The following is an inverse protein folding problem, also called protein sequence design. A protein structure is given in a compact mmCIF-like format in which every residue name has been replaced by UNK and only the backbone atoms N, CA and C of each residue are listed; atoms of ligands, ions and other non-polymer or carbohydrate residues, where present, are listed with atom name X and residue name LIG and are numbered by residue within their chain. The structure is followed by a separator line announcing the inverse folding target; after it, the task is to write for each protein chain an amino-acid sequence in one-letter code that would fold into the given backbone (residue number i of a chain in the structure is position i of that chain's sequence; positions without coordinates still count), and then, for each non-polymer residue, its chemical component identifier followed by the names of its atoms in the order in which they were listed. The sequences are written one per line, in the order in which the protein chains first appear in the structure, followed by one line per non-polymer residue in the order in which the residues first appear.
data_IF_503386980759
#
_entry.id   IF_503386980759
#
_cell.length_a   1.000
_cell.length_b   1.000
_cell.length_c   1.000
_cell.angle_alpha   90.00
_cell.angle_beta   90.00
_cell.angle_gamma   90.00
#
_symmetry.space_group_name_H-M   'P 1'
#
loop_
_entity.id
_entity.type
_entity.pdbx_description
1 polymer ?
#
# COMPACT_ATOMS: atom_id res chain seq x y z
N UNK A 1 -4.35 -33.83 -10.39
CA UNK A 1 -5.84 -33.32 -8.69
C UNK A 1 -4.91 -32.56 -8.28
N UNK A 2 -3.87 -32.15 -7.85
CA UNK A 2 -2.76 -31.40 -6.22
C UNK A 2 -3.35 -29.91 -7.47
N UNK A 3 -3.00 -30.05 -8.61
CA UNK A 3 -3.12 -28.23 -9.02
C UNK A 3 -4.19 -27.90 -9.49
N UNK A 4 -5.17 -28.65 -9.28
CA UNK A 4 -6.33 -27.86 -9.75
C UNK A 4 -7.07 -27.63 -8.37
N UNK A 5 -6.22 -28.10 -7.22
CA UNK A 5 -7.24 -27.68 -5.66
C UNK A 5 -5.75 -26.42 -5.64
N UNK A 6 -5.13 -26.46 -5.71
CA UNK A 6 -4.28 -25.21 -5.55
C UNK A 6 -4.41 -23.60 -6.12
N UNK A 7 -4.94 -24.09 -7.99
CA UNK A 7 -5.40 -23.19 -8.57
C UNK A 7 -6.98 -22.91 -7.64
N UNK A 8 -7.47 -23.74 -7.23
CA UNK A 8 -9.05 -23.83 -6.24
C UNK A 8 -8.74 -22.50 -4.85
N UNK A 9 -7.48 -22.91 -4.45
CA UNK A 9 -7.20 -22.07 -3.13
C UNK A 9 -7.06 -20.72 -3.34
N UNK A 10 -5.98 -20.79 -4.27
CA UNK A 10 -5.57 -19.30 -4.84
C UNK A 10 -6.70 -18.27 -5.43
N UNK A 11 -7.82 -18.41 -6.23
CA UNK A 11 -9.10 -17.92 -6.43
C UNK A 11 -9.42 -17.82 -5.07
N UNK A 12 -9.91 -18.47 -4.14
CA UNK A 12 -10.86 -18.48 -3.01
C UNK A 12 -9.69 -17.22 -2.20
N UNK A 13 -8.29 -17.24 -2.24
CA UNK A 13 -8.04 -15.99 -1.38
C UNK A 13 -7.91 -14.89 -2.70
N UNK A 14 -7.64 -14.69 -3.45
CA UNK A 14 -8.58 -14.19 -4.29
C UNK A 14 -9.86 -12.99 -4.06
N UNK A 15 -10.56 -13.91 -3.82
CA UNK A 15 -11.85 -13.68 -3.30
C UNK A 15 -12.12 -12.73 -1.95
N UNK A 16 -11.02 -13.32 -1.24
CA UNK A 16 -11.32 -13.06 -0.03
C UNK A 16 -10.68 -11.24 0.46
N UNK A 17 -9.59 -11.33 -0.41
CA UNK A 17 -8.99 -9.89 -1.06
C UNK A 17 -10.24 -8.82 -1.32
N UNK A 18 -10.71 -9.45 -2.40
CA UNK A 18 -11.84 -8.47 -2.84
C UNK A 18 -12.92 -8.14 -1.90
N UNK A 19 -13.21 -8.91 -0.86
CA UNK A 19 -14.14 -8.51 -0.06
C UNK A 19 -13.65 -7.85 1.37
N UNK A 20 -12.70 -8.33 1.81
CA UNK A 20 -12.34 -7.31 2.69
C UNK A 20 -11.54 -6.19 2.54
N UNK A 21 -11.42 -5.52 1.04
CA UNK A 21 -10.82 -4.62 0.20
C UNK A 21 -11.94 -3.35 0.69
N UNK A 22 -11.83 -1.97 1.15
CA UNK A 22 -12.30 -0.82 0.66
C UNK A 22 -13.08 -0.47 -0.73
N UNK A 23 -12.18 -1.27 -1.34
CA UNK A 23 -12.52 -0.90 -2.43
C UNK A 23 -13.29 -2.11 -3.16
N UNK A 24 -13.83 -3.02 -2.66
CA UNK A 24 -14.52 -3.82 -3.23
C UNK A 24 -15.64 -3.75 -4.41
N UNK A 25 -16.39 -2.72 -4.10
CA UNK A 25 -17.27 -2.00 -5.36
C UNK A 25 -16.35 -2.19 -6.62
N UNK A 26 -15.16 -1.52 -6.68
CA UNK A 26 -14.33 -1.24 -8.14
C UNK A 26 -13.84 -2.47 -8.36
N UNK A 27 -13.40 -3.15 -7.65
CA UNK A 27 -12.64 -4.46 -7.73
C UNK A 27 -14.11 -5.25 -8.35
N UNK A 28 -15.26 -5.44 -7.94
CA UNK A 28 -16.24 -6.50 -8.80
C UNK A 28 -16.43 -5.74 -9.81
N UNK A 29 -16.07 -4.42 -10.06
CA UNK A 29 -16.30 -3.80 -11.27
C UNK A 29 -15.45 -3.88 -12.73
N UNK A 30 -14.53 -4.82 -12.25
CA UNK A 30 -13.64 -4.67 -13.42
C UNK A 30 -13.74 -6.22 -14.33
N UNK A 31 -13.47 -5.74 -15.86
CA UNK A 31 -13.70 -6.34 -17.13
C UNK A 31 -13.29 -7.82 -16.39
N UNK A 32 -13.76 -9.08 -16.78
CA UNK A 32 -13.50 -10.56 -16.36
C UNK A 32 -12.29 -10.77 -16.95
N UNK A 33 -11.75 -10.00 -18.08
CA UNK A 33 -10.52 -10.82 -18.95
C UNK A 33 -9.31 -9.88 -18.70
N UNK A 34 -9.39 -9.02 -17.82
CA UNK A 34 -8.41 -8.16 -17.33
C UNK A 34 -7.30 -8.66 -16.88
N UNK A 35 -7.78 -9.81 -16.13
CA UNK A 35 -6.66 -11.01 -15.35
C UNK A 35 -5.97 -11.87 -16.37
N UNK A 36 -6.62 -11.92 -16.91
CA UNK A 36 -6.36 -12.96 -17.97
C UNK A 36 -5.14 -12.54 -19.47
N UNK A 37 -5.80 -11.05 -19.23
CA UNK A 37 -4.73 -10.18 -20.23
C UNK A 37 -3.42 -9.98 -19.56
N UNK A 38 -3.82 -9.44 -18.35
CA UNK A 38 -2.75 -9.32 -17.76
C UNK A 38 -1.55 -10.09 -17.22
N UNK A 39 -1.79 -11.31 -16.47
CA UNK A 39 -1.64 -12.96 -16.85
C UNK A 39 -0.83 -13.41 -17.68
N UNK A 40 -0.88 -13.33 -19.00
CA UNK A 40 -0.33 -13.51 -20.07
C UNK A 40 0.28 -12.22 -20.87
N UNK A 41 0.93 -10.59 -20.43
CA UNK A 41 1.33 -10.00 -20.69
C UNK A 41 2.14 -9.24 -19.76
N UNK A 42 1.82 -9.11 -18.38
CA UNK A 42 2.76 -8.26 -17.58
C UNK A 42 3.95 -8.98 -17.59
N UNK A 43 4.78 -10.16 -17.89
CA UNK A 43 6.12 -10.77 -18.04
C UNK A 43 6.44 -9.72 -18.43
N UNK A 44 6.01 -9.27 -19.80
CA UNK A 44 7.09 -9.02 -21.08
C UNK A 44 7.59 -7.54 -20.79
N UNK A 45 6.82 -6.88 -19.76
CA UNK A 45 7.51 -5.83 -19.25
C UNK A 45 7.87 -5.59 -17.78
N UNK A 46 7.16 -6.43 -16.80
CA UNK A 46 7.71 -6.70 -15.42
C UNK A 46 8.73 -8.45 -15.60
N UNK A 47 9.64 -8.70 -15.48
CA UNK A 47 10.46 -9.41 -15.97
C UNK A 47 10.43 -10.27 -14.24
N UNK A 48 10.10 -11.57 -14.23
CA UNK A 48 9.86 -12.20 -12.49
C UNK A 48 8.49 -12.18 -11.74
N UNK A 49 7.67 -10.57 -12.45
CA UNK A 49 6.31 -11.00 -11.63
C UNK A 49 5.62 -12.25 -11.33
N UNK A 50 5.12 -12.43 -10.32
CA UNK A 50 4.22 -13.20 -9.95
C UNK A 50 2.75 -12.98 -10.02
N UNK A 51 2.33 -14.17 -11.43
CA UNK A 51 0.81 -14.44 -12.35
C UNK A 51 0.01 -14.99 -11.86
N UNK A 52 -0.01 -14.89 -10.18
CA UNK A 52 -1.72 -15.51 -9.22
C UNK A 52 -2.11 -14.33 -9.51
N UNK A 53 -3.73 -14.75 -9.28
CA UNK A 53 -4.69 -14.40 -8.70
C UNK A 53 -5.18 -13.22 -7.42
N UNK A 54 -4.07 -13.76 -6.47
CA UNK A 54 -3.97 -12.94 -5.45
C UNK A 54 -3.01 -11.98 -5.50
N UNK A 55 -1.59 -11.93 -6.38
CA UNK A 55 -1.17 -10.65 -6.70
C UNK A 55 -1.98 -9.93 -7.64
N UNK A 56 -2.54 -10.44 -8.57
CA UNK A 56 -3.47 -9.63 -9.63
C UNK A 56 -4.46 -8.68 -8.49
N UNK A 57 -5.01 -9.57 -7.93
CA UNK A 57 -5.85 -8.51 -6.56
C UNK A 57 -5.38 -7.45 -6.15
N UNK A 58 -4.25 -7.66 -5.02
CA UNK A 58 -3.66 -6.75 -4.55
C UNK A 58 -3.34 -5.51 -5.51
N UNK A 59 -2.41 -6.29 -6.33
CA UNK A 59 -2.12 -4.76 -7.55
C UNK A 59 -2.84 -3.97 -8.13
N UNK A 60 -4.30 -4.82 -8.35
CA UNK A 60 -5.62 -4.25 -8.53
C UNK A 60 -6.29 -2.98 -7.72
N UNK A 61 -6.08 -3.60 -6.44
CA UNK A 61 -6.41 -2.62 -5.30
C UNK A 61 -5.46 -1.54 -5.50
N UNK A 62 -4.17 -2.00 -5.06
CA UNK A 62 -3.34 -0.21 -5.28
C UNK A 62 -3.13 0.56 -6.90
N UNK A 63 -3.74 -0.15 -7.64
CA UNK A 63 -4.43 1.15 -8.80
C UNK A 63 -5.12 1.68 -8.24
N UNK A 64 -6.46 1.07 -7.55
CA UNK A 64 -7.74 1.63 -7.41
C UNK A 64 -7.12 2.78 -6.05
N UNK A 65 -6.56 2.71 -5.26
CA UNK A 65 -5.38 3.77 -4.25
C UNK A 65 -5.29 4.75 -5.03
N UNK A 66 -4.05 3.85 -5.77
CA UNK A 66 -3.54 5.44 -6.89
C UNK A 66 -5.03 6.35 -7.53
N UNK A 67 -5.47 5.84 -8.51
CA UNK A 67 -7.12 6.75 -8.71
C UNK A 67 -7.60 7.74 -7.31
N UNK A 68 -7.69 7.13 -6.63
CA UNK A 68 -8.00 7.99 -5.19
C UNK A 68 -7.44 9.31 -4.73
N UNK A 69 -5.81 8.73 -5.24
CA UNK A 69 -4.98 9.53 -4.96
C UNK A 69 -4.84 10.77 -5.81
N UNK A 70 -4.88 9.85 -7.15
CA UNK A 70 -5.33 11.44 -8.23
C UNK A 70 -6.57 11.87 -8.03
N UNK A 71 -7.50 11.71 -7.63
CA UNK A 71 -9.15 12.16 -7.77
C UNK A 71 -8.98 13.22 -6.33
N UNK A 72 -8.31 12.73 -5.54
CA UNK A 72 -7.78 13.78 -4.39
C UNK A 72 -6.98 15.02 -4.21
N UNK A 73 -6.45 14.68 -5.27
CA UNK A 73 -5.25 16.00 -5.64
C UNK A 73 -5.30 17.24 -6.94
N UNK A 74 -5.12 18.37 -6.52
CA UNK A 74 -5.12 19.49 -7.58
C UNK A 74 -4.26 19.06 -8.03
N UNK A 75 -2.29 18.50 -7.80
CA UNK A 75 -1.77 18.58 -8.38
C UNK A 75 -1.20 16.98 -8.87
N UNK A 76 -0.09 16.84 -10.03
CA UNK A 76 0.12 16.06 -10.88
C UNK A 76 0.98 14.80 -9.65
N UNK A 77 0.32 13.52 -9.74
CA UNK A 77 0.82 12.49 -8.83
C UNK A 77 1.58 11.23 -9.67
N UNK A 78 2.44 10.65 -9.21
CA UNK A 78 3.32 9.59 -9.11
C UNK A 78 3.16 8.20 -8.76
N UNK A 79 2.80 7.38 -9.40
CA UNK A 79 2.82 5.81 -8.80
C UNK A 79 3.62 5.64 -8.21
N UNK A 80 3.73 5.03 -6.82
CA UNK A 80 4.78 4.79 -6.22
C UNK A 80 4.99 2.64 -6.31
N UNK A 81 4.35 2.12 -6.88
CA UNK A 81 4.30 0.54 -7.29
C UNK A 81 4.13 0.05 -8.44
N UNK A 82 5.10 -0.38 -8.91
CA UNK A 82 4.91 -1.21 -10.18
C UNK A 82 4.10 -2.59 -10.29
N UNK A 83 3.91 -3.04 -9.33
CA UNK A 83 2.90 -3.85 -9.27
C UNK A 83 1.34 -3.38 -9.54
N UNK A 84 1.10 -2.10 -9.32
CA UNK A 84 0.43 -1.44 -9.58
C UNK A 84 -0.31 -0.91 -10.88
N UNK A 85 1.29 -0.61 -11.25
CA UNK A 85 1.29 0.05 -12.77
C UNK A 85 1.24 -1.09 -13.54
N UNK A 86 1.99 -2.37 -13.58
CA UNK A 86 1.42 -3.43 -14.29
C UNK A 86 0.14 -4.28 -14.33
N UNK A 87 -0.68 -3.59 -13.70
CA UNK A 87 -2.23 -3.78 -14.10
C UNK A 87 -2.64 -2.35 -14.55
N UNK A 88 -2.63 -1.52 -14.83
CA UNK A 88 -2.67 -0.29 -15.65
C UNK A 88 -1.97 -0.01 -16.88
N UNK A 89 -0.86 -0.88 -17.11
CA UNK A 89 -0.17 -0.77 -18.22
C UNK A 89 -1.39 -1.80 -18.75
N UNK A 90 -1.54 -3.11 -18.24
CA UNK A 90 -2.09 -4.21 -18.84
C UNK A 90 -3.95 -3.96 -19.54
N UNK A 91 -4.19 -2.84 -18.43
CA UNK A 91 -5.82 -2.07 -18.56
C UNK A 91 -5.77 -1.09 -20.09
N UNK A 92 -4.63 -0.22 -19.89
CA UNK A 92 -4.53 0.58 -21.11
C UNK A 92 -4.39 -0.48 -22.20
N UNK A 93 -3.43 -1.08 -22.18
CA UNK A 93 -2.90 -2.31 -23.37
C UNK A 93 -4.67 -2.40 -23.95
N UNK A 94 -5.51 -3.45 -23.26
CA UNK A 94 -6.33 -3.94 -23.51
C UNK A 94 -7.61 -3.70 -24.15
N UNK A 95 -8.01 -2.07 -23.28
CA UNK A 95 -8.86 -1.29 -23.76
C UNK A 95 -8.74 0.02 -22.52
N UNK A 96 -8.44 1.15 -23.34
CA UNK A 96 -8.19 2.50 -22.81
C UNK A 96 -9.89 3.14 -22.26
N UNK A 97 -10.89 2.96 -23.48
CA UNK A 97 -12.11 3.09 -23.52
C UNK A 97 -12.75 2.83 -22.31
N UNK A 98 -12.31 1.28 -21.93
CA UNK A 98 -13.11 0.93 -20.50
C UNK A 98 -12.28 1.33 -19.46
N UNK A 99 -11.05 1.65 -19.55
CA UNK A 99 -10.41 2.30 -18.13
C UNK A 99 -10.74 3.49 -18.00
N UNK A 100 -10.99 4.54 -19.23
CA UNK A 100 -11.70 5.83 -18.85
C UNK A 100 -13.37 5.81 -18.31
N UNK A 101 -13.82 4.67 -18.75
CA UNK A 101 -15.08 4.04 -18.68
C UNK A 101 -15.67 4.04 -17.37
N UNK A 102 -14.58 3.37 -16.94
CA UNK A 102 -14.72 3.03 -14.97
C UNK A 102 -13.87 3.86 -14.37
N UNK A 103 -12.49 4.57 -14.91
CA UNK A 103 -12.54 5.87 -14.16
C UNK A 103 -13.74 7.04 -13.97
N UNK A 104 -14.54 7.09 -14.91
CA UNK A 104 -15.22 7.93 -14.96
C UNK A 104 -16.49 7.59 -14.14
N UNK A 105 -16.91 6.62 -13.90
CA UNK A 105 -17.67 5.86 -13.40
C UNK A 105 -17.35 5.96 -11.52
N UNK A 106 -16.28 5.62 -11.21
CA UNK A 106 -15.79 5.21 -10.19
C UNK A 106 -15.15 6.79 -9.09
N UNK A 107 -14.38 7.43 -10.21
CA UNK A 107 -13.81 8.61 -9.89
C UNK A 107 -14.13 9.92 -10.16
N UNK A 108 -15.22 10.07 -11.03
CA UNK A 108 -16.03 11.47 -11.66
C UNK A 108 -15.13 12.03 -12.84
N UNK A 109 -13.66 11.11 -13.20
CA UNK A 109 -12.81 11.96 -14.12
C UNK A 109 -12.40 10.76 -14.82
N UNK A 110 -11.68 11.17 -16.09
CA UNK A 110 -10.83 10.37 -16.51
C UNK A 110 -9.52 10.40 -15.83
N UNK A 111 -8.69 9.33 -16.03
CA UNK A 111 -7.28 9.38 -15.40
C UNK A 111 -6.31 9.15 -16.35
N UNK A 112 -5.80 10.07 -16.71
CA UNK A 112 -4.48 9.67 -18.02
C UNK A 112 -3.35 9.00 -17.40
N UNK A 113 -2.63 8.17 -17.95
CA UNK A 113 -1.79 7.71 -18.17
C UNK A 113 -0.85 8.26 -18.30
N UNK A 114 0.23 9.11 -17.86
CA UNK A 114 1.34 9.79 -18.30
C UNK A 114 2.89 9.48 -18.09
N UNK A 115 3.75 9.01 -19.11
CA UNK A 115 4.75 8.58 -18.83
C UNK A 115 5.71 9.55 -17.87
N UNK A 116 6.89 9.13 -17.00
CA UNK A 116 7.42 9.64 -16.43
C UNK A 116 8.45 10.97 -17.09
N UNK A 117 8.59 10.84 -18.33
CA UNK A 117 9.50 12.02 -19.40
C UNK A 117 8.55 13.17 -19.54
N UNK A 118 7.05 12.43 -20.03
CA UNK A 118 6.14 13.53 -20.25
C UNK A 118 5.15 14.48 -19.05
N UNK A 119 5.57 14.36 -18.21
CA UNK A 119 5.50 14.72 -16.80
C UNK A 119 5.55 16.33 -16.98
N UNK A 120 4.66 17.35 -16.52
CA UNK A 120 5.11 19.07 -16.06
C UNK A 120 5.95 18.87 -14.70
N UNK A 121 6.01 18.01 -14.18
CA UNK A 121 6.93 18.32 -12.91
C UNK A 121 7.62 17.13 -13.09
N UNK A 122 9.01 17.17 -11.95
CA UNK A 122 9.72 16.17 -11.78
C UNK A 122 8.81 15.12 -11.04
N UNK A 123 9.47 13.59 -11.34
CA UNK A 123 9.16 12.55 -11.16
C UNK A 123 9.14 12.61 -9.24
N UNK A 124 9.87 12.97 -9.14
CA UNK A 124 10.22 13.23 -7.19
C UNK A 124 8.67 14.20 -6.63
N UNK A 125 8.88 14.77 -7.49
CA UNK A 125 7.34 16.23 -6.93
C UNK A 125 6.73 15.39 -6.89
N UNK A 126 6.13 14.71 -8.02
CA UNK A 126 4.94 14.27 -8.10
C UNK A 126 4.59 12.83 -7.37
N UNK A 127 5.91 11.65 -7.11
CA UNK A 127 5.80 10.94 -6.16
C UNK A 127 5.68 11.82 -4.23
N UNK A 128 5.61 12.91 -3.99
CA UNK A 128 6.06 13.41 -2.90
C UNK A 128 4.33 13.89 -2.66
N UNK A 129 3.85 14.66 -3.73
CA UNK A 129 2.41 14.87 -3.80
C UNK A 129 1.66 13.76 -3.76
N UNK A 130 1.82 12.76 -4.37
CA UNK A 130 1.49 11.39 -4.02
C UNK A 130 1.66 10.51 -3.00
N UNK A 131 2.99 10.79 -1.54
CA UNK A 131 2.68 10.16 -0.85
C UNK A 131 2.37 11.27 0.27
N UNK A 132 1.65 12.10 0.62
CA UNK A 132 1.17 13.45 1.29
C UNK A 132 -0.44 12.89 1.19
N UNK A 133 -1.10 13.04 -0.12
CA UNK A 133 -2.43 12.48 -0.49
C UNK A 133 -2.69 11.00 -0.09
N UNK A 134 -1.93 10.32 -0.09
CA UNK A 134 -1.99 8.41 0.16
C UNK A 134 -1.72 8.78 2.15
N UNK A 135 -0.78 9.56 2.50
CA UNK A 135 -1.37 9.65 3.95
C UNK A 135 -2.14 10.41 4.58
N UNK A 136 -2.65 11.58 3.61
CA UNK A 136 -4.01 11.73 3.90
C UNK A 136 -5.58 10.81 3.94
N UNK A 137 -5.26 9.99 3.16
CA UNK A 137 -6.53 9.01 2.90
C UNK A 137 -6.09 7.81 3.69
N UNK A 138 -5.16 7.10 4.40
CA UNK A 138 -4.67 5.99 4.79
C UNK A 138 -4.70 6.84 6.82
N UNK A 139 -5.47 8.30 6.72
CA UNK A 139 -5.49 8.82 8.47
C UNK A 139 -4.43 8.79 8.90
N UNK A 140 -3.02 9.05 8.01
CA UNK A 140 -1.62 9.11 9.25
C UNK A 140 -1.39 10.93 9.02
N UNK A 141 -0.21 11.63 9.80
CA UNK A 141 0.24 12.13 9.79
C UNK A 141 0.91 12.63 8.80
N UNK A 142 0.74 13.88 7.87
CA UNK A 142 1.18 13.93 6.53
C UNK A 142 2.12 14.22 6.72
N UNK A 143 3.31 14.83 7.60
CA UNK A 143 4.31 15.28 7.57
C UNK A 143 5.51 14.53 8.31
N UNK A 144 4.45 13.50 9.06
CA UNK A 144 5.04 11.98 9.71
C UNK A 144 6.00 11.37 8.47
N UNK A 145 7.44 10.26 8.63
CA UNK A 145 8.05 9.73 8.16
C UNK A 145 7.43 8.29 7.72
N UNK A 146 5.94 7.97 7.98
CA UNK A 146 4.80 6.58 7.95
C UNK A 146 5.09 6.93 6.31
N UNK A 147 5.30 5.18 6.27
CA UNK A 147 4.65 4.75 4.71
C UNK A 147 3.11 4.28 4.89
N UNK A 148 2.77 5.02 4.17
CA UNK A 148 0.80 4.74 3.27
C UNK A 148 1.27 3.61 2.46
N UNK A 149 0.33 3.20 2.53
CA UNK A 149 -0.62 1.27 2.40
C UNK A 149 -0.04 1.34 0.39
N UNK A 150 -0.25 2.50 0.13
CA UNK A 150 0.12 2.19 -1.32
C UNK A 150 2.14 2.29 -1.89
N UNK A 151 2.43 2.94 -1.19
CA UNK A 151 3.54 3.08 -1.42
C UNK A 151 4.42 1.69 -0.51
N UNK A 152 3.85 0.87 0.84
CA UNK A 152 4.40 0.04 1.08
C UNK A 152 3.72 -1.61 0.01
N UNK A 153 3.48 -1.11 -0.81
CA UNK A 153 2.37 -2.24 -1.89
C UNK A 153 3.74 -3.60 -2.23
N UNK A 154 4.62 -2.68 -2.78
CA UNK A 154 5.43 -3.51 -3.56
C UNK A 154 6.59 -4.09 -2.87
N UNK A 155 7.21 -3.95 -1.48
CA UNK A 155 7.58 -4.67 -0.72
C UNK A 155 6.32 -5.87 -0.14
N UNK A 156 5.20 -5.65 0.07
CA UNK A 156 4.34 -6.72 0.71
C UNK A 156 4.42 -8.06 -0.04
N UNK A 157 3.99 -7.51 -1.67
CA UNK A 157 4.11 -8.49 -2.85
C UNK A 157 5.01 -8.89 -3.34
N UNK A 158 5.97 -8.55 -2.98
CA UNK A 158 7.83 -9.00 -3.01
C UNK A 158 8.04 -9.04 -4.44
N UNK A 159 7.58 -7.63 -5.50
CA UNK A 159 7.46 -7.27 -6.77
C UNK A 159 8.95 -7.26 -7.09
N UNK A 160 9.48 -8.36 -8.33
CA UNK A 160 10.83 -8.28 -8.28
C UNK A 160 11.01 -6.61 -9.21
N UNK A 161 11.93 -5.65 -9.19
CA UNK A 161 12.43 -4.78 -9.69
C UNK A 161 11.58 -3.26 -9.08
N UNK A 162 10.40 -3.81 -8.04
CA UNK A 162 9.77 -2.43 -7.30
C UNK A 162 10.85 -2.20 -6.57
N UNK A 163 9.81 -1.27 -5.33
CA UNK A 163 10.62 -0.57 -4.37
C UNK A 163 9.94 -0.61 -3.23
N UNK A 164 10.97 -1.14 -2.11
CA UNK A 164 10.86 -0.85 -0.57
C UNK A 164 11.06 0.23 0.01
N UNK A 165 10.03 1.06 0.40
CA UNK A 165 9.88 2.19 1.12
C UNK A 165 9.93 1.99 2.22
N UNK A 166 10.99 2.20 3.29
CA UNK A 166 11.07 2.33 4.58
C UNK A 166 11.67 3.34 5.57
N UNK A 167 11.31 3.69 6.93
CA UNK A 167 12.19 4.63 7.19
C UNK A 167 13.38 4.31 7.99
N UNK A 168 14.22 5.23 7.83
CA UNK A 168 15.47 4.94 8.35
C UNK A 168 16.17 6.35 9.05
N UNK A 169 16.69 6.56 10.40
CA UNK A 169 17.14 7.45 11.30
C UNK A 169 15.91 8.22 10.79
N UNK A 170 14.68 8.30 10.77
CA UNK A 170 13.78 9.06 10.97
C UNK A 170 13.33 10.00 9.29
N UNK A 171 13.63 9.21 8.63
CA UNK A 171 13.39 9.62 7.05
C UNK A 171 12.82 8.49 6.38
N UNK A 172 12.07 9.41 5.68
CA UNK A 172 11.67 8.48 4.81
C UNK A 172 12.35 7.78 2.88
N UNK A 173 12.69 6.44 3.12
CA UNK A 173 13.50 6.38 1.70
C UNK A 173 13.16 5.28 1.34
N UNK A 174 13.40 4.78 -0.17
CA UNK A 174 13.53 3.71 -0.38
C UNK A 174 14.77 2.45 -1.12
N UNK A 175 14.74 1.52 -1.33
CA UNK A 175 15.75 0.57 -2.01
C UNK A 175 14.92 -0.17 -2.89
N UNK A 176 15.54 -0.64 -4.08
CA UNK A 176 15.08 -1.74 -5.08
C UNK A 176 14.50 -2.92 -4.53
N UNK A 177 14.02 -3.87 -4.75
CA UNK A 177 13.47 -5.19 -4.75
C UNK A 177 14.61 -5.74 -5.91
N UNK A 178 15.30 -6.80 -5.67
CA UNK A 178 15.63 -7.55 -6.08
C UNK A 178 14.76 -8.66 -7.05
N UNK A 179 15.64 -9.55 -8.22
CA UNK A 179 14.36 -10.48 -8.88
C UNK A 179 14.02 -11.60 -7.66
N UNK A 180 14.66 -12.32 -6.53
CA UNK A 180 13.95 -12.70 -6.15
C UNK A 180 12.75 -12.19 -4.73
N UNK A 181 12.47 -10.88 -5.16
CA UNK A 181 11.63 -10.39 -3.97
C UNK A 181 12.37 -9.73 -3.07
N UNK A 182 13.73 -9.35 -2.54
CA UNK A 182 14.21 -8.99 -1.29
C UNK A 182 14.47 -7.81 -1.75
N UNK A 183 14.59 -6.60 -0.88
CA UNK A 183 15.04 -5.40 -0.54
C UNK A 183 16.12 -5.67 -0.52
N UNK A 184 16.99 -4.58 -1.24
CA UNK A 184 18.34 -4.49 -1.30
C UNK A 184 18.87 -3.75 -0.11
N UNK A 185 19.93 -3.39 0.04
CA UNK A 185 20.56 -2.44 1.28
C UNK A 185 20.98 -1.20 1.04
N UNK A 186 21.25 -0.88 -0.32
CA UNK A 186 21.13 0.67 -0.48
C UNK A 186 20.12 1.31 -0.48
N UNK A 187 20.27 2.15 0.64
CA UNK A 187 18.81 3.01 0.30
C UNK A 187 19.49 4.32 -0.10
N UNK A 188 18.04 4.87 -0.70
CA UNK A 188 18.11 5.94 -1.33
C UNK A 188 16.88 7.18 -0.68
N UNK A 189 17.26 8.23 -0.51
CA UNK A 189 16.13 9.37 0.12
C UNK A 189 16.01 10.32 -0.52
N UNK A 190 15.16 10.52 -0.85
CA UNK A 190 14.59 11.58 -2.09
C UNK A 190 14.15 13.06 -1.37
N UNK A 191 15.21 13.70 -2.02
CA UNK A 191 14.78 15.46 -1.17
C UNK A 191 13.36 15.74 -1.22
N UNK A 192 12.63 15.01 -1.84
CA UNK A 192 11.32 15.87 -1.64
C UNK A 192 10.53 14.75 -0.53
N UNK A 193 10.73 14.00 0.20
CA UNK A 193 10.57 13.22 1.18
C UNK A 193 10.53 14.17 2.61
N UNK A 194 11.54 14.58 2.35
CA UNK A 194 11.99 15.87 3.77
C UNK A 194 10.61 16.48 4.46
N UNK A 195 9.97 16.45 5.47
CA UNK A 195 9.37 17.26 5.98
C UNK A 195 9.49 19.04 5.62
N UNK A 196 10.85 19.55 5.62
CA UNK A 196 10.90 20.82 5.54
C UNK A 196 10.67 21.23 3.60
N UNK A 197 10.90 19.80 2.97
CA UNK A 197 10.31 20.63 1.70
C UNK A 197 9.29 20.24 0.89
N UNK A 198 8.25 19.00 1.76
CA UNK A 198 7.19 18.66 1.96
C UNK A 198 6.28 20.52 2.08
N UNK A 199 7.22 21.13 3.47
CA UNK A 199 6.46 22.33 3.63
C UNK A 199 6.88 23.36 2.63
N UNK A 200 8.02 23.32 2.04
CA UNK A 200 8.78 24.40 1.07
C UNK A 200 7.59 24.47 0.01
N UNK A 201 7.32 22.88 -0.80
CA UNK A 201 6.45 22.35 -1.82
C UNK A 201 4.94 22.90 -1.83
N UNK A 202 4.25 23.59 -0.61
CA UNK A 202 3.05 24.06 0.47
C UNK A 202 2.80 22.40 -0.14
N UNK A 203 2.66 20.94 0.46
CA UNK A 203 2.35 19.89 0.48
C UNK A 203 1.36 19.60 1.69
N UNK A 204 1.94 20.31 2.78
CA UNK A 204 1.84 20.35 4.21
C UNK A 204 1.96 21.73 4.64
N UNK A 205 0.97 21.19 5.83
CA UNK A 205 0.73 23.02 6.51
C UNK A 205 1.71 23.33 7.48
N UNK A 206 2.46 24.56 7.90
CA UNK A 206 3.06 25.10 8.81
C UNK A 206 2.63 23.92 10.37
N UNK A 207 1.60 24.43 10.67
CA UNK A 207 1.04 23.55 11.72
C UNK A 207 1.50 21.77 11.73
N UNK A 208 1.10 21.40 10.74
CA UNK A 208 1.75 20.11 10.51
C UNK A 208 3.07 19.68 10.66
N UNK A 209 3.87 20.33 10.04
CA UNK A 209 5.25 20.43 10.48
C UNK A 209 5.62 20.79 11.81
N UNK A 210 5.34 22.05 12.39
CA UNK A 210 5.56 22.04 13.63
C UNK A 210 5.01 20.97 14.41
N UNK A 211 4.17 20.34 14.55
CA UNK A 211 3.47 19.01 15.28
C UNK A 211 4.52 18.05 15.13
N UNK A 212 5.08 17.83 13.97
CA UNK A 212 6.01 16.96 13.72
C UNK A 212 7.30 17.23 14.63
N UNK A 213 8.17 18.52 14.36
CA UNK A 213 9.37 18.83 15.05
C UNK A 213 9.02 18.71 16.45
N UNK A 214 7.64 19.01 16.80
CA UNK A 214 7.15 18.50 18.71
C UNK A 214 7.59 17.06 18.82
N UNK A 215 6.98 16.10 17.72
CA UNK A 215 7.28 14.86 18.22
C UNK A 215 8.74 14.09 18.29
N UNK A 216 9.50 14.79 17.60
CA UNK A 216 10.77 14.20 17.25
C UNK A 216 12.01 15.00 18.37
N UNK A 217 11.50 16.21 18.89
CA UNK A 217 12.06 16.42 20.16
C UNK A 217 11.89 15.72 21.62
N UNK A 218 10.54 15.77 21.51
CA UNK A 218 9.72 14.18 22.82
C UNK A 218 10.65 12.94 22.67
N UNK A 219 10.80 12.57 21.82
CA UNK A 219 11.30 11.64 21.35
C UNK A 219 12.51 11.15 21.78
N UNK A 220 13.92 12.45 21.11
CA UNK A 220 15.00 12.81 21.79
C UNK A 220 15.35 12.49 23.17
N UNK A 221 14.35 13.59 23.79
CA UNK A 221 14.28 14.17 25.10
C UNK A 221 14.42 12.61 26.32
N UNK A 222 13.15 12.04 25.62
CA UNK A 222 12.33 10.89 26.36
C UNK A 222 13.51 9.30 26.59
N UNK A 223 14.55 9.67 24.79
CA UNK A 223 16.01 8.65 24.95
C UNK A 223 16.97 8.69 26.50
N UNK A 224 17.16 9.86 26.78
CA UNK A 224 18.05 10.87 28.13
C UNK A 224 17.92 10.00 28.79
N UNK A 225 16.67 9.47 29.37
CA UNK A 225 15.91 9.21 30.76
C UNK A 225 15.70 7.60 31.45
N UNK A 226 16.21 7.01 31.12
CA UNK A 226 15.37 5.13 31.08
C UNK A 226 16.56 4.29 30.76
N UNK A 227 17.87 3.81 31.40
CA UNK A 227 18.49 2.99 31.78
C UNK A 227 17.10 1.83 32.23
N UNK A 228 16.39 0.93 31.60
CA UNK A 228 15.37 0.15 32.13
C UNK A 228 15.03 -0.62 30.54
N UNK A 229 15.23 -1.52 30.80
CA UNK A 229 15.22 -2.94 29.70
C UNK A 229 13.63 -3.27 28.96
N UNK A 230 13.80 -3.08 27.77
CA UNK A 230 12.51 -3.50 27.23
C UNK A 230 12.54 -3.93 25.63
N UNK A 231 13.13 -4.87 25.24
CA UNK A 231 13.53 -4.88 23.71
C UNK A 231 11.75 -5.05 22.92
N UNK A 232 11.33 -3.98 22.16
CA UNK A 232 9.87 -3.61 21.37
C UNK A 232 10.69 -3.47 20.49
N UNK A 233 11.14 -5.14 19.47
CA UNK A 233 10.67 -5.19 18.29
C UNK A 233 9.10 -4.60 17.62
N UNK A 234 9.56 -3.31 16.48
CA UNK A 234 7.71 -3.10 15.62
C UNK A 234 8.19 -3.80 14.31
N UNK A 235 8.02 -5.42 14.67
CA UNK A 235 7.51 -6.06 13.86
C UNK A 235 5.86 -7.08 13.92
N UNK A 236 4.81 -6.04 13.39
CA UNK A 236 3.49 -6.17 13.16
C UNK A 236 3.56 -7.20 11.84
N UNK A 237 3.78 -7.94 11.89
CA UNK A 237 3.87 -8.76 10.98
C UNK A 237 3.29 -10.07 11.50
N UNK A 238 2.05 -10.73 11.54
CA UNK A 238 1.81 -12.08 11.44
C UNK A 238 0.35 -12.22 11.00
N UNK A 239 0.40 -13.16 10.00
CA UNK A 239 -1.17 -13.68 9.92
C UNK A 239 -1.67 -14.45 10.62
N UNK A 240 -3.08 -14.29 10.54
CA UNK A 240 -3.35 -15.32 11.33
C UNK A 240 -5.04 -15.64 10.16
N UNK A 241 -4.50 -17.02 9.83
CA UNK A 241 -5.12 -17.84 8.77
C UNK A 241 -5.59 -19.29 9.85
N UNK A 242 -6.24 -19.62 10.56
CA UNK A 242 -6.85 -20.94 11.53
C UNK A 242 -8.29 -20.80 12.04
N UNK A 243 -9.33 -21.19 11.31
CA UNK A 243 -10.56 -21.56 11.56
C UNK A 243 -10.50 -22.81 12.54
N UNK A 244 -10.91 -22.88 13.65
CA UNK A 244 -11.63 -24.27 14.03
C UNK A 244 -12.90 -23.79 14.83
N UNK A 245 -13.75 -24.65 14.71
CA UNK A 245 -15.28 -24.45 14.32
C UNK A 245 -15.75 -26.01 15.16
N UNK A 246 -16.00 -26.39 16.19
CA UNK A 246 -16.48 -27.32 16.83
C UNK A 246 -16.30 -27.62 18.25
N UNK A 247 -17.04 -27.71 19.19
CA UNK A 247 -18.98 -28.14 19.08
C UNK A 247 -18.95 -28.65 20.62
N UNK A 248 -19.83 -27.75 21.54
CA UNK A 248 -20.86 -28.16 22.40
C UNK A 248 -20.34 -28.99 23.82
N UNK A 249 -21.26 -28.66 24.78
CA UNK A 249 -22.24 -29.45 25.76
C UNK A 249 -20.60 -29.45 27.11
N UNK A 250 -21.71 -29.33 28.54
CA UNK A 250 -21.83 -29.84 29.56
C UNK A 250 -21.22 -28.42 30.54
N UNK A 251 -21.90 -27.99 31.85
CA UNK A 251 -23.30 -28.22 32.46
C UNK A 251 -22.48 -28.21 34.00
N UNK A 252 -23.34 -27.62 34.95
CA UNK A 252 -22.81 -27.65 36.49
C UNK A 252 -22.28 -26.37 36.99
N UNK A 253 -23.34 -25.86 37.78
CA UNK A 253 -23.19 -24.95 39.10
C UNK A 253 -22.09 -25.41 40.12
N UNK A 254 -21.56 -24.48 40.92
CA UNK A 254 -21.54 -24.45 41.99
C UNK A 254 -21.01 -23.09 42.42
N UNK A 255 -21.29 -22.04 43.67
CA UNK A 255 -21.99 -22.10 44.50
C UNK A 255 -21.30 -20.91 46.22
N UNK A 256 -22.51 -20.11 46.34
CA UNK A 256 -21.85 -19.43 47.39
C UNK A 256 -21.28 -17.98 47.73
N UNK A 257 -20.99 -16.59 48.41
CA UNK A 257 -22.16 -16.54 49.41
C UNK A 257 -21.44 -15.79 49.49
N UNK A 258 -21.88 -14.27 50.51
CA UNK A 258 -21.74 -13.27 51.35
C UNK A 258 -20.56 -12.14 51.46
N UNK A 259 -20.50 -11.19 51.83
CA UNK A 259 -20.62 -10.36 52.66
C UNK A 259 -19.16 -9.84 53.02
N UNK A 260 -19.15 -8.16 53.34
CA UNK A 260 -19.87 -7.73 53.87
C UNK A 260 -18.43 -7.23 54.97
N UNK A 261 -17.78 -6.31 54.52
CA UNK A 261 -17.25 -5.25 55.56
C UNK A 261 -17.02 -3.94 54.75
#
# INVERSE_FOLDING_TARGET
MLENLKSKIVNVRAHMVIRDSSYRPQLEDLPDELFTYWKNTAHKEFPGIPSDAIFFARAAEGLLMFFDIVRNSERACGLPSKAADSVWHAWSAMSQAQLDRFCCKHYARTIPHVEAGQMAITMDLALATSLVTARKLDGLVLASCTVPRLFGLDRHLKMPGGFAYRVSGGELGFSQINQRGIAEAKMQFPFWFNSAELLAAGLITQNAYDAQLLKKKNRQDGAACGSGFSSSSCDLGSAADSCDAGGDSGGSSCGGGCGGD
#
